data_IF_225643852260
#
_entry.id   IF_225643852260
#
_cell.length_a   1.000
_cell.length_b   1.000
_cell.length_c   1.000
_cell.angle_alpha   90.00
_cell.angle_beta   90.00
_cell.angle_gamma   90.00
#
_symmetry.space_group_name_H-M   'P 1'
#
loop_
_entity.id
_entity.type
_entity.pdbx_description
1 polymer ?
#
# COMPACT_ATOMS: atom_id res chain seq x y z
N UNK A 1 -9.80 -19.35 -6.14
CA UNK A 1 -9.82 -17.90 -6.18
C UNK A 1 -10.80 -18.08 -7.51
N UNK A 2 -11.50 -17.12 -8.12
CA UNK A 2 -12.88 -16.66 -9.03
C UNK A 2 -12.36 -16.15 -9.85
N UNK A 3 -11.68 -16.33 -11.04
CA UNK A 3 -11.16 -15.33 -12.40
C UNK A 3 -12.32 -14.95 -12.95
N UNK A 4 -11.89 -13.35 -12.85
CA UNK A 4 -12.42 -12.76 -13.94
C UNK A 4 -12.61 -12.69 -15.33
N UNK A 5 -13.67 -13.29 -15.61
CA UNK A 5 -14.08 -13.49 -17.03
C UNK A 5 -13.68 -12.93 -18.16
N UNK A 6 -13.29 -11.33 -18.47
CA UNK A 6 -13.00 -10.22 -18.99
C UNK A 6 -11.51 -10.26 -18.99
N UNK A 7 -10.86 -10.78 -18.07
CA UNK A 7 -9.26 -10.38 -18.05
C UNK A 7 -8.46 -11.90 -17.60
N UNK A 8 -9.24 -12.22 -17.14
CA UNK A 8 -8.86 -14.05 -16.58
C UNK A 8 -7.75 -13.24 -15.43
N UNK A 9 -7.58 -12.15 -14.95
CA UNK A 9 -7.08 -11.85 -13.39
C UNK A 9 -8.16 -12.56 -12.46
N UNK A 10 -7.73 -12.57 -11.18
CA UNK A 10 -9.02 -12.79 -9.73
C UNK A 10 -8.84 -11.85 -9.65
N UNK A 11 -10.89 -12.60 -9.72
CA UNK A 11 -11.79 -11.17 -9.48
C UNK A 11 -11.89 -10.61 -8.04
N UNK A 12 -11.37 -11.69 -6.64
CA UNK A 12 -10.99 -11.25 -5.84
C UNK A 12 -10.51 -11.79 -5.06
N UNK A 13 -8.95 -10.98 -4.48
CA UNK A 13 -7.51 -11.78 -3.43
C UNK A 13 -8.10 -11.19 -1.89
N UNK A 14 -7.73 -11.61 -1.13
CA UNK A 14 -7.56 -11.11 0.17
C UNK A 14 -6.19 -11.87 0.99
N UNK A 15 -5.85 -10.94 1.76
CA UNK A 15 -4.38 -10.70 1.96
C UNK A 15 -4.23 -10.92 3.46
N UNK A 16 -4.41 -11.90 4.37
CA UNK A 16 -3.52 -12.20 6.00
C UNK A 16 -1.81 -11.43 6.10
N UNK A 17 -1.77 -10.96 6.37
CA UNK A 17 -0.44 -10.80 7.15
C UNK A 17 -0.09 -11.15 8.50
N UNK A 18 0.40 -11.70 8.98
CA UNK A 18 1.16 -11.48 10.38
C UNK A 18 2.62 -11.69 10.78
N UNK A 19 2.87 -10.34 11.47
CA UNK A 19 4.18 -9.72 11.50
C UNK A 19 4.37 -9.75 13.06
N UNK A 20 5.75 -10.16 13.40
CA UNK A 20 6.05 -10.05 14.73
C UNK A 20 6.67 -8.81 14.65
N UNK A 21 6.01 -8.05 15.93
CA UNK A 21 5.87 -6.63 16.34
C UNK A 21 7.93 -6.22 16.27
N UNK A 22 8.48 -5.37 15.44
CA UNK A 22 9.46 -5.03 15.12
C UNK A 22 9.18 -3.14 15.11
N UNK A 23 9.26 -2.98 16.50
CA UNK A 23 9.43 -1.80 16.33
C UNK A 23 8.54 -0.55 16.17
N UNK A 24 7.98 0.93 17.42
CA UNK A 24 9.12 1.05 18.09
C UNK A 24 8.54 0.41 19.95
N UNK A 25 8.39 -0.63 20.09
CA UNK A 25 7.87 -0.94 21.71
C UNK A 25 9.00 -2.64 22.12
N UNK A 26 9.93 -1.83 22.81
CA UNK A 26 10.96 -2.72 24.14
C UNK A 26 9.59 -3.49 25.03
N UNK A 27 8.27 -3.75 24.59
CA UNK A 27 7.80 -4.21 25.51
C UNK A 27 7.87 -5.93 25.70
N UNK A 28 7.64 -6.38 27.41
CA UNK A 28 8.21 -7.29 27.80
C UNK A 28 7.07 -8.54 27.11
N UNK A 29 6.12 -8.74 26.21
CA UNK A 29 5.47 -9.54 25.85
C UNK A 29 5.69 -9.20 23.78
N UNK A 30 6.34 -9.80 23.24
CA UNK A 30 6.29 -9.54 21.71
C UNK A 30 4.39 -9.47 21.71
N UNK A 31 4.29 -8.06 20.33
CA UNK A 31 2.65 -8.55 20.06
C UNK A 31 3.20 -8.74 18.85
N UNK A 32 1.78 -9.87 18.03
CA UNK A 32 1.76 -9.59 16.82
C UNK A 32 0.81 -8.83 16.13
N UNK A 33 1.69 -8.21 14.86
CA UNK A 33 0.35 -6.82 14.56
C UNK A 33 -0.34 -7.94 13.25
N UNK A 34 -1.02 -7.88 12.66
CA UNK A 34 -2.05 -8.25 11.66
C UNK A 34 -2.25 -7.36 10.63
N UNK A 35 -2.45 -7.93 9.26
CA UNK A 35 -3.21 -6.94 8.41
C UNK A 35 -4.00 -7.92 7.05
N UNK A 36 -5.20 -6.96 6.89
CA UNK A 36 -5.82 -7.45 5.94
C UNK A 36 -5.97 -6.67 5.09
N UNK A 37 -5.53 -7.13 3.69
CA UNK A 37 -5.83 -6.54 2.94
C UNK A 37 -6.96 -6.69 1.68
N UNK A 38 -7.68 -6.60 1.06
CA UNK A 38 -8.35 -7.00 -0.28
C UNK A 38 -8.52 -6.09 -1.24
N UNK A 39 -8.49 -6.92 -2.71
CA UNK A 39 -9.03 -5.92 -3.80
C UNK A 39 -9.95 -6.89 -4.57
N UNK A 40 -11.03 -6.09 -5.20
CA UNK A 40 -12.23 -7.07 -5.72
C UNK A 40 -12.05 -5.92 -7.36
N UNK A 41 -12.46 -6.65 -8.04
CA UNK A 41 -12.80 -5.95 -9.75
C UNK A 41 -14.20 -5.62 -9.44
N UNK A 42 -14.94 -6.29 -9.06
CA UNK A 42 -16.65 -5.60 -8.97
C UNK A 42 -17.02 -4.76 -8.06
N UNK A 43 -15.97 -4.44 -6.73
CA UNK A 43 -16.69 -3.84 -5.53
C UNK A 43 -15.82 -2.60 -5.06
N UNK A 44 -16.62 -1.64 -5.75
CA UNK A 44 -15.65 -0.05 -5.44
C UNK A 44 -15.71 0.03 -3.48
N UNK A 45 -14.32 0.87 -3.45
CA UNK A 45 -14.91 0.88 -1.78
C UNK A 45 -15.64 2.03 -1.21
N UNK A 46 -15.76 2.94 -2.20
CA UNK A 46 -16.95 4.18 -2.44
C UNK A 46 -18.30 3.58 -2.73
N UNK A 47 -19.69 3.47 -2.22
CA UNK A 47 -20.90 3.32 -2.74
C UNK A 47 -21.61 4.48 -3.70
N UNK A 48 -20.86 5.71 -3.27
CA UNK A 48 -21.76 6.65 -3.74
C UNK A 48 -20.85 7.92 -4.61
N UNK A 49 -19.82 6.69 -5.54
CA UNK A 49 -18.16 7.89 -5.49
C UNK A 49 -17.60 8.81 -4.37
N UNK A 50 -18.18 9.41 -3.63
CA UNK A 50 -17.69 9.78 -2.75
C UNK A 50 -16.68 9.00 -1.34
N UNK A 51 -15.86 9.26 -1.06
CA UNK A 51 -14.86 8.99 -0.15
C UNK A 51 -15.59 9.14 1.57
N UNK A 52 -16.88 8.64 1.58
CA UNK A 52 -17.43 9.00 2.63
C UNK A 52 -17.07 7.70 3.86
N UNK A 53 -16.20 6.25 3.70
CA UNK A 53 -15.52 5.66 4.34
C UNK A 53 -13.88 5.51 4.06
N UNK A 54 -12.74 5.01 5.27
CA UNK A 54 -11.85 4.88 5.00
C UNK A 54 -11.25 3.76 3.85
N UNK A 55 -10.88 3.88 3.31
CA UNK A 55 -10.18 2.36 2.17
C UNK A 55 -9.09 1.89 2.75
N UNK A 56 -8.64 2.45 3.55
CA UNK A 56 -6.90 2.05 4.67
C UNK A 56 -7.12 2.60 6.25
N UNK A 57 -7.38 1.55 7.35
CA UNK A 57 -7.46 1.81 8.76
C UNK A 57 -6.01 1.29 9.33
N UNK A 58 -5.30 2.25 10.42
CA UNK A 58 -4.26 2.12 10.91
C UNK A 58 -4.53 1.82 12.38
N UNK A 59 -4.95 0.40 12.81
CA UNK A 59 -5.47 0.27 14.20
C UNK A 59 -4.59 0.01 15.18
N UNK A 60 -4.29 0.99 16.55
CA UNK A 60 -3.76 0.80 17.74
C UNK A 60 -3.91 0.97 18.96
N UNK A 61 -3.42 0.80 20.20
CA UNK A 61 -3.98 0.61 21.61
C UNK A 61 -4.60 2.29 21.74
N UNK A 62 -4.15 2.87 21.29
CA UNK A 62 -4.51 4.79 20.91
C UNK A 62 -5.41 5.27 20.51
N UNK A 63 -5.89 4.64 19.47
CA UNK A 63 -6.76 5.00 19.00
C UNK A 63 -6.34 4.35 17.09
N UNK A 64 -6.76 5.14 16.12
CA UNK A 64 -6.88 4.95 14.57
C UNK A 64 -6.60 5.62 13.84
N UNK A 65 -5.91 5.26 12.82
CA UNK A 65 -5.43 6.80 11.42
C UNK A 65 -6.72 6.09 9.81
N UNK A 66 -7.25 6.57 9.74
CA UNK A 66 -8.30 6.38 9.02
C UNK A 66 -7.87 6.98 7.44
N UNK A 67 -7.53 6.73 6.38
CA UNK A 67 -7.18 7.22 5.13
C UNK A 67 -8.01 6.98 4.23
N UNK A 68 -8.77 8.32 3.70
CA UNK A 68 -9.71 8.19 2.53
C UNK A 68 -9.20 7.68 1.16
N UNK A 69 -10.19 6.98 0.44
CA UNK A 69 -9.67 6.54 -0.95
C UNK A 69 -10.03 7.66 -1.75
N UNK A 70 -9.09 7.62 -3.00
CA UNK A 70 -8.44 6.42 -3.64
C UNK A 70 -6.74 5.87 -2.42
N UNK A 71 -6.24 5.09 -2.01
CA UNK A 71 -5.23 4.75 -1.10
C UNK A 71 -4.04 5.27 -2.02
N UNK A 72 -3.88 4.90 -3.42
CA UNK A 72 -3.04 5.53 -4.09
C UNK A 72 -2.70 6.86 -4.06
N UNK A 73 -3.96 7.44 -3.73
CA UNK A 73 -3.66 9.63 -3.85
C UNK A 73 -4.75 9.92 -3.29
N UNK A 74 -4.62 9.61 -1.67
CA UNK A 74 -5.22 10.00 -0.89
C UNK A 74 -5.43 11.79 -0.23
N UNK A 75 -6.34 12.19 -0.76
CA UNK A 75 -7.00 13.93 -0.11
C UNK A 75 -7.29 14.02 0.99
N UNK A 76 -7.57 13.02 1.91
CA UNK A 76 -8.12 13.29 3.29
C UNK A 76 -7.54 11.85 4.28
N UNK A 77 -7.50 11.94 5.51
CA UNK A 77 -7.22 11.36 6.52
C UNK A 77 -7.67 11.79 7.78
N UNK A 78 -7.53 11.11 9.05
CA UNK A 78 -8.65 11.14 10.24
C UNK A 78 -7.29 10.76 11.07
N UNK A 79 -7.00 11.37 12.05
CA UNK A 79 -6.04 10.69 13.21
C UNK A 79 -7.71 10.54 14.70
N UNK A 80 -8.14 9.60 14.58
CA UNK A 80 -9.35 9.30 15.60
C UNK A 80 -8.28 8.68 16.89
N UNK A 81 -8.67 9.75 18.17
CA UNK A 81 -7.60 8.85 19.68
C UNK A 81 -9.13 8.22 20.02
N UNK A 82 -8.32 7.30 21.22
CA UNK A 82 -9.30 6.06 21.99
C UNK A 82 -9.38 7.14 23.20
N UNK A 83 -10.84 7.44 23.59
CA UNK A 83 -11.53 7.97 24.71
C UNK A 83 -11.24 9.52 24.48
N UNK A 84 -11.03 10.30 25.53
CA UNK A 84 -10.74 11.59 25.35
C UNK A 84 -10.10 12.43 24.22
N UNK A 85 -9.62 12.46 23.58
CA UNK A 85 -9.11 13.18 22.44
C UNK A 85 -10.25 13.65 21.02
N UNK A 86 -9.66 15.03 20.91
CA UNK A 86 -10.03 15.47 19.77
C UNK A 86 -9.73 14.85 18.24
N UNK A 87 -10.80 14.51 17.52
CA UNK A 87 -10.25 14.03 16.03
C UNK A 87 -10.41 14.76 14.89
N UNK A 88 -8.77 14.83 14.59
CA UNK A 88 -7.97 15.20 13.27
C UNK A 88 -8.11 15.01 12.29
N UNK A 89 -8.85 16.05 11.87
CA UNK A 89 -9.00 15.61 10.45
C UNK A 89 -8.36 16.51 9.78
N UNK A 90 -7.48 15.88 8.06
CA UNK A 90 -6.50 16.75 8.13
C UNK A 90 -7.08 16.54 5.95
N UNK A 91 -7.08 17.69 5.47
CA UNK A 91 -7.11 17.83 3.86
C UNK A 91 -5.96 18.30 3.01
N UNK A 92 -5.72 16.99 2.43
CA UNK A 92 -4.45 16.86 1.44
C UNK A 92 -4.56 17.25 -0.23
N UNK A 93 -4.64 18.50 -0.27
CA UNK A 93 -5.55 18.70 -1.71
C UNK A 93 -4.26 18.85 -2.55
N UNK A 94 -4.02 18.27 -3.98
CA UNK A 94 -3.15 18.58 -4.66
C UNK A 94 -3.14 19.57 -5.49
N UNK A 95 -2.34 20.21 -5.10
CA UNK A 95 -2.14 21.33 -6.74
C UNK A 95 -2.14 20.90 -8.15
N UNK A 96 -2.84 21.67 -8.57
CA UNK A 96 -2.86 21.45 -10.30
C UNK A 96 -3.52 20.16 -10.56
N UNK A 97 -3.90 19.92 -12.00
CA UNK A 97 -4.57 18.57 -12.12
C UNK A 97 -3.16 17.61 -12.30
N UNK A 98 -2.30 17.42 -11.49
CA UNK A 98 -1.10 16.56 -11.61
C UNK A 98 -1.55 15.53 -10.79
N UNK A 99 -2.80 15.12 -9.88
CA UNK A 99 -2.76 14.03 -9.17
C UNK A 99 -2.39 13.04 -8.38
N UNK A 100 -1.11 13.82 -8.12
CA UNK A 100 0.10 13.65 -7.21
C UNK A 100 1.12 12.78 -7.75
N UNK A 101 1.04 13.05 -9.19
CA UNK A 101 2.58 12.77 -9.67
C UNK A 101 4.09 13.20 -9.47
N UNK A 102 3.81 14.40 -9.24
CA UNK A 102 4.84 15.54 -9.50
C UNK A 102 5.49 15.26 -8.90
N UNK A 103 4.89 15.01 -7.26
CA UNK A 103 5.89 14.80 -6.05
C UNK A 103 7.09 13.79 -6.43
N UNK A 104 6.63 12.42 -6.56
CA UNK A 104 7.44 11.08 -7.16
C UNK A 104 8.88 11.83 -8.09
N UNK A 105 8.30 12.52 -8.69
CA UNK A 105 8.80 13.16 -10.20
C UNK A 105 10.17 14.01 -9.94
N UNK A 106 9.41 14.82 -8.47
CA UNK A 106 10.24 16.16 -7.73
C UNK A 106 11.51 15.42 -7.39
N UNK A 107 10.82 14.12 -6.36
CA UNK A 107 12.21 13.63 -5.66
C UNK A 107 13.61 13.05 -6.39
N UNK A 108 12.55 12.23 -7.54
CA UNK A 108 13.99 11.90 -8.75
C UNK A 108 14.17 12.73 -9.25
N UNK A 109 13.63 14.21 -9.53
CA UNK A 109 14.47 14.88 -10.07
C UNK A 109 15.98 15.95 -8.62
N UNK A 110 15.43 15.84 -7.76
CA UNK A 110 15.95 16.16 -6.33
C UNK A 110 17.35 15.02 -6.32
N UNK A 111 16.83 13.81 -6.04
CA UNK A 111 17.67 12.68 -6.19
C UNK A 111 18.89 12.89 -7.30
N UNK A 112 18.66 13.06 -8.61
CA UNK A 112 19.72 13.24 -9.36
C UNK A 112 20.58 14.22 -9.81
N UNK A 113 19.86 15.61 -9.46
CA UNK A 113 20.46 16.74 -9.37
C UNK A 113 21.48 16.85 -7.77
N UNK A 114 21.18 16.06 -6.91
CA UNK A 114 22.65 15.92 -5.54
C UNK A 114 22.90 14.52 -6.10
N UNK A 115 22.93 14.03 -7.01
CA UNK A 115 24.07 12.69 -7.17
C UNK A 115 23.86 11.26 -6.92
N UNK A 116 22.27 11.29 -6.12
CA UNK A 116 22.20 9.84 -5.09
C UNK A 116 21.97 9.15 -6.08
N UNK A 117 21.92 8.05 -5.62
CA UNK A 117 21.64 6.68 -6.44
C UNK A 117 20.11 6.14 -5.99
N UNK A 118 19.39 6.14 -4.87
CA UNK A 118 18.39 5.87 -4.76
C UNK A 118 17.76 7.65 -3.80
N UNK A 119 16.66 7.31 -3.23
CA UNK A 119 15.89 8.17 -2.46
C UNK A 119 16.16 8.22 -0.85
N UNK A 120 15.99 8.92 -0.40
CA UNK A 120 16.11 8.67 1.10
C UNK A 120 14.82 8.53 1.77
N UNK A 121 13.65 8.89 1.47
CA UNK A 121 12.14 8.42 1.70
C UNK A 121 11.55 7.54 0.82
N UNK A 122 11.94 6.87 -0.39
CA UNK A 122 12.28 5.53 -0.94
C UNK A 122 13.14 4.47 -1.44
N UNK A 123 13.95 4.20 -0.42
CA UNK A 123 15.05 3.12 -0.58
C UNK A 123 14.97 2.21 -1.07
N UNK A 124 15.93 1.42 -1.77
CA UNK A 124 15.93 0.43 -2.51
C UNK A 124 15.49 -1.08 -1.69
N UNK A 125 15.88 -0.92 -0.41
CA UNK A 125 15.66 -1.83 1.11
C UNK A 125 14.22 -1.71 0.88
N UNK A 126 12.83 -0.57 0.75
CA UNK A 126 11.93 -0.72 0.90
C UNK A 126 11.13 -1.11 -0.61
N UNK A 127 11.69 -1.17 -1.60
CA UNK A 127 11.21 -1.42 -2.62
C UNK A 127 11.12 -3.12 -2.45
N UNK A 128 12.29 -3.23 -2.16
CA UNK A 128 12.68 -5.47 -1.94
C UNK A 128 11.79 -5.61 -1.21
N UNK A 129 11.42 -5.13 -0.09
CA UNK A 129 10.48 -5.48 1.03
C UNK A 129 8.81 -5.35 0.33
N UNK A 130 8.56 -4.02 -0.33
CA UNK A 130 7.33 -4.51 -0.83
C UNK A 130 6.95 -5.58 -2.01
N UNK A 131 8.44 -5.87 -3.19
CA UNK A 131 8.15 -6.85 -4.05
C UNK A 131 8.39 -8.44 -3.35
N UNK A 132 9.20 -8.77 -2.01
CA UNK A 132 8.79 -9.75 -0.96
C UNK A 132 7.28 -10.33 -0.64
N UNK A 133 6.66 -9.18 -0.23
CA UNK A 133 5.55 -8.81 0.41
C UNK A 133 4.52 -9.47 -1.10
N UNK A 134 4.78 -8.86 -2.29
CA UNK A 134 3.96 -9.39 -3.35
C UNK A 134 3.99 -10.29 -3.78
N UNK A 135 5.70 -11.24 -3.76
CA UNK A 135 5.94 -12.36 -3.76
C UNK A 135 5.11 -13.57 -3.51
N UNK A 136 5.10 -12.74 -1.87
CA UNK A 136 4.16 -13.94 -0.80
C UNK A 136 2.56 -14.33 -1.11
N UNK A 137 2.25 -13.37 -1.48
CA UNK A 137 1.10 -12.85 -1.73
C UNK A 137 0.39 -13.83 -2.80
N UNK A 138 1.35 -14.01 -4.23
CA UNK A 138 1.46 -14.81 -5.39
C UNK A 138 1.64 -16.14 -4.95
N UNK A 139 2.41 -16.47 -4.36
CA UNK A 139 2.60 -17.94 -3.56
C UNK A 139 1.62 -18.36 -2.65
N UNK A 140 1.08 -18.06 -1.69
CA UNK A 140 -0.09 -18.24 -1.49
C UNK A 140 -1.21 -17.87 -2.08
N UNK A 141 -1.34 -17.47 -3.05
CA UNK A 141 -2.31 -17.27 -4.26
C UNK A 141 -2.48 -18.58 -5.53
N UNK A 142 -1.05 -18.87 -5.75
CA UNK A 142 -0.74 -20.32 -6.31
C UNK A 142 -0.36 -19.60 -7.66
N UNK A 143 -0.44 -18.13 -7.77
CA UNK A 143 -0.02 -17.58 -9.06
C UNK A 143 1.82 -17.81 -10.04
N UNK A 144 1.95 -18.74 -10.53
CA UNK A 144 3.42 -18.93 -11.21
C UNK A 144 3.26 -18.01 -12.52
N UNK A 145 3.97 -17.01 -12.65
CA UNK A 145 4.46 -16.66 -14.22
C UNK A 145 5.14 -17.24 -15.04
N UNK A 146 5.18 -17.11 -16.35
CA UNK A 146 5.43 -17.84 -17.31
C UNK A 146 7.63 -17.88 -17.34
N UNK A 147 8.39 -18.68 -17.58
CA UNK A 147 9.56 -18.78 -17.36
C UNK A 147 10.33 -17.88 -17.85
N UNK A 148 9.53 -17.11 -19.53
CA UNK A 148 9.99 -16.11 -20.27
C UNK A 148 10.02 -15.11 -19.65
N UNK A 149 8.93 -14.46 -18.74
CA UNK A 149 8.63 -13.66 -18.32
C UNK A 149 9.48 -13.41 -16.99
N UNK A 150 9.73 -14.43 -15.79
CA UNK A 150 10.58 -14.32 -14.71
C UNK A 150 11.96 -14.62 -15.07
N UNK A 151 12.44 -14.65 -16.32
CA UNK A 151 14.00 -14.15 -16.86
C UNK A 151 14.43 -12.86 -15.85
N UNK A 152 15.66 -13.50 -15.24
CA UNK A 152 16.50 -12.23 -15.32
C UNK A 152 18.02 -12.57 -15.80
N UNK A 153 18.03 -13.47 -16.93
CA UNK A 153 19.14 -13.51 -18.16
C UNK A 153 18.60 -12.41 -19.38
N UNK A 154 19.57 -11.59 -19.73
CA UNK A 154 19.62 -10.21 -20.65
C UNK A 154 20.14 -11.00 -22.20
N UNK A 155 19.76 -10.81 -23.22
CA UNK A 155 18.23 -10.11 -23.02
C UNK A 155 16.92 -11.33 -22.90
N UNK A 156 16.21 -10.33 -22.43
CA UNK A 156 14.53 -11.16 -22.18
C UNK A 156 14.08 -11.86 -23.30
N UNK A 157 13.80 -12.72 -23.54
CA UNK A 157 13.12 -14.01 -24.74
C UNK A 157 11.93 -13.65 -24.27
N UNK A 158 10.81 -12.80 -24.58
CA UNK A 158 9.39 -12.03 -24.27
C UNK A 158 9.00 -12.82 -25.46
#
# INVERSE_FOLDING_TARGET
>A
MSLYHLTGADEATSILLTFPTSTPSNLPHLGESQAVAMTHLRVSTNADDKPVQPSVRIQGTKGEIQVYGPAFRPEKYRVVPKGEGEVKEVECSFPGDGKGMYWEADEVARCLRDGKLESDSMPWEESIIIMEVMDEVRRQGGLVYPKNIESTVYPTSL
#
